data_IF_093781189203
#
_entry.id   IF_093781189203
#
_cell.length_a   1.000
_cell.length_b   1.000
_cell.length_c   1.000
_cell.angle_alpha   90.00
_cell.angle_beta   90.00
_cell.angle_gamma   90.00
#
_symmetry.space_group_name_H-M   'P 1'
#
loop_
_entity.id
_entity.type
_entity.pdbx_description
1 polymer ?
#
# COMPACT_ATOMS: atom_id res chain seq x y z
N UNK A 1 5.21 9.73 -1.05
CA UNK A 1 4.96 8.39 -2.24
C UNK A 1 6.35 8.95 -2.86
N UNK A 2 6.05 9.99 -3.73
CA UNK A 2 7.62 10.48 -4.28
C UNK A 2 9.20 9.96 -3.39
N UNK A 3 8.85 10.46 -2.15
CA UNK A 3 10.38 9.81 -1.31
C UNK A 3 10.03 8.18 -2.09
N UNK A 4 9.38 7.47 -1.42
CA UNK A 4 9.36 6.20 -1.49
C UNK A 4 9.77 5.32 -2.89
N UNK A 5 8.86 6.41 -4.07
CA UNK A 5 9.65 5.73 -5.32
C UNK A 5 11.24 5.98 -5.46
N UNK A 6 11.45 7.47 -5.10
CA UNK A 6 13.13 7.84 -5.06
C UNK A 6 13.89 6.55 -4.09
N UNK A 7 13.59 6.38 -2.66
CA UNK A 7 14.40 5.48 -1.97
C UNK A 7 14.18 4.24 -2.90
N UNK A 8 13.48 3.82 -3.46
CA UNK A 8 13.38 2.24 -4.20
C UNK A 8 14.39 2.19 -5.59
N UNK A 9 14.60 3.27 -5.99
CA UNK A 9 15.05 3.93 -7.35
C UNK A 9 16.72 3.56 -6.29
N UNK A 10 17.00 4.82 -5.87
CA UNK A 10 18.30 4.49 -4.97
C UNK A 10 19.17 3.05 -4.60
N UNK A 11 18.15 2.27 -4.03
CA UNK A 11 18.84 1.55 -3.46
C UNK A 11 18.57 -0.29 -4.20
N UNK A 12 18.06 0.36 -5.44
CA UNK A 12 18.11 -0.95 -6.73
C UNK A 12 19.33 -0.79 -7.21
N UNK A 13 19.68 0.72 -7.38
CA UNK A 13 21.26 1.04 -7.99
C UNK A 13 22.25 1.15 -6.90
N UNK A 14 22.12 0.94 -5.47
CA UNK A 14 23.45 0.38 -4.68
C UNK A 14 23.04 -1.10 -4.65
N UNK A 15 22.50 -1.50 -4.72
CA UNK A 15 22.42 -3.12 -4.31
C UNK A 15 23.56 -3.81 -6.19
N UNK A 16 22.77 -2.87 -7.13
CA UNK A 16 23.30 -3.39 -8.57
C UNK A 16 24.99 -2.95 -8.31
N UNK A 17 25.38 -1.79 -7.31
CA UNK A 17 26.95 -1.46 -7.80
C UNK A 17 27.23 -1.78 -6.00
N UNK A 18 26.59 -3.08 -5.80
CA UNK A 18 27.45 -3.82 -4.40
C UNK A 18 28.16 -4.69 -4.84
N UNK A 19 28.58 -5.47 -3.43
CA UNK A 19 29.91 -6.59 -3.60
C UNK A 19 28.99 -7.75 -3.68
N UNK A 20 27.48 -7.46 -3.61
CA UNK A 20 26.40 -8.64 -3.66
C UNK A 20 25.11 -8.24 -4.45
N UNK A 21 25.86 -7.84 -5.91
CA UNK A 21 24.67 -7.75 -7.21
C UNK A 21 23.08 -8.55 -7.68
N UNK A 22 23.61 -9.37 -6.78
CA UNK A 22 22.14 -10.53 -6.56
C UNK A 22 21.28 -10.48 -5.40
N UNK A 23 21.51 -10.01 -4.16
CA UNK A 23 20.94 -9.41 -3.06
C UNK A 23 19.39 -8.80 -3.66
N UNK A 24 18.47 -8.84 -3.39
CA UNK A 24 17.26 -8.44 -4.00
C UNK A 24 17.01 -7.28 -3.07
N UNK A 25 16.46 -5.97 -4.00
CA UNK A 25 16.92 -4.13 -3.93
C UNK A 25 15.22 -4.59 -2.91
N UNK A 26 14.75 -3.40 -2.24
CA UNK A 26 13.85 -3.00 -1.87
C UNK A 26 13.11 -2.10 -2.93
N UNK A 27 11.87 -3.12 -3.28
CA UNK A 27 10.84 -2.71 -4.59
C UNK A 27 9.94 -2.05 -3.92
N UNK A 28 9.89 -0.85 -4.47
CA UNK A 28 8.10 -0.27 -3.78
C UNK A 28 7.06 -0.94 -4.93
N UNK A 29 6.53 -2.03 -3.94
CA UNK A 29 5.73 -2.64 -4.89
C UNK A 29 4.07 -2.55 -4.88
N UNK A 30 2.99 -2.81 -5.84
CA UNK A 30 1.59 -3.02 -5.20
C UNK A 30 1.10 -3.30 -4.31
N UNK A 31 1.67 -4.28 -3.64
CA UNK A 31 1.71 -4.47 -2.20
C UNK A 31 1.39 -3.86 -0.96
N UNK A 32 2.10 -2.64 -1.17
CA UNK A 32 1.86 -1.84 -0.28
C UNK A 32 0.78 -0.88 -0.03
N UNK A 33 -0.15 -1.10 -1.06
CA UNK A 33 -1.42 -0.30 -1.40
C UNK A 33 -2.72 -1.53 -0.92
N UNK A 34 -2.31 -2.70 -1.31
CA UNK A 34 -3.54 -3.81 -1.08
C UNK A 34 -3.62 -4.96 0.38
N UNK A 35 -2.28 -4.57 0.98
CA UNK A 35 -2.50 -4.89 2.07
C UNK A 35 -2.08 -6.78 2.58
N UNK A 36 -2.45 -7.05 1.52
CA UNK A 36 -1.61 -8.56 1.02
C UNK A 36 -0.84 -8.92 0.14
N UNK A 37 -0.28 -9.46 0.30
CA UNK A 37 1.27 -9.16 -0.33
C UNK A 37 1.22 -9.92 -2.03
N UNK A 38 -0.30 -10.67 -2.12
CA UNK A 38 -0.63 -11.42 -3.31
C UNK A 38 -1.60 -10.53 -4.36
N UNK A 39 -1.96 -9.42 -3.68
CA UNK A 39 -2.71 -8.78 -4.13
C UNK A 39 -4.70 -9.22 -4.21
N UNK A 40 -5.26 -8.05 -4.82
CA UNK A 40 -6.37 -8.82 -4.46
C UNK A 40 -7.22 -9.16 -6.02
N UNK A 41 -8.14 -10.30 -6.00
CA UNK A 41 -8.64 -10.74 -7.27
C UNK A 41 -10.10 -10.36 -7.59
N UNK A 42 -10.80 -9.34 -6.91
CA UNK A 42 -11.83 -9.22 -6.43
C UNK A 42 -12.21 -8.04 -5.31
N UNK A 43 -13.14 -6.79 -5.63
CA UNK A 43 -13.42 -5.82 -4.42
C UNK A 43 -14.89 -5.64 -4.88
N UNK A 44 -15.48 -5.26 -3.48
CA UNK A 44 -16.78 -4.73 -3.56
C UNK A 44 -16.54 -3.22 -2.34
N UNK A 45 -17.14 -2.18 -3.12
CA UNK A 45 -17.38 -1.14 -2.32
C UNK A 45 -18.73 -1.49 -1.21
N UNK A 46 -18.30 -1.48 -0.22
CA UNK A 46 -19.22 -1.31 0.77
C UNK A 46 -20.26 -0.23 1.23
N UNK A 47 -19.46 0.89 1.42
CA UNK A 47 -19.78 1.91 1.53
C UNK A 47 -19.18 3.25 1.49
N UNK A 48 -19.60 4.45 1.48
CA UNK A 48 -18.75 5.81 0.80
C UNK A 48 -19.54 6.88 1.88
N UNK A 49 -18.90 7.51 2.28
CA UNK A 49 -18.95 8.97 3.24
C UNK A 49 -18.38 9.66 2.87
N UNK A 50 -19.03 10.86 2.09
CA UNK A 50 -18.52 11.91 2.14
C UNK A 50 -18.64 12.95 2.67
N UNK A 51 -17.70 13.96 3.17
CA UNK A 51 -17.66 15.02 4.55
C UNK A 51 -16.53 15.53 4.01
N UNK A 52 -17.76 17.24 3.32
CA UNK A 52 -17.12 18.08 2.89
C UNK A 52 -16.09 17.97 1.52
N UNK A 53 -14.63 18.36 1.85
CA UNK A 53 -13.72 17.93 1.12
C UNK A 53 -12.46 16.77 1.41
N UNK A 54 -13.33 15.77 2.59
CA UNK A 54 -12.52 14.28 2.78
C UNK A 54 -13.62 13.52 2.16
N UNK A 55 -13.22 12.47 2.18
CA UNK A 55 -14.02 10.86 2.07
C UNK A 55 -14.09 9.89 2.45
N UNK A 56 -14.60 8.77 3.08
CA UNK A 56 -13.99 7.27 3.57
C UNK A 56 -14.89 6.26 2.70
N UNK A 57 -14.10 5.63 2.31
CA UNK A 57 -15.09 4.07 1.66
C UNK A 57 -14.25 2.98 2.00
N UNK A 58 -15.41 2.32 2.57
CA UNK A 58 -14.73 1.06 2.87
C UNK A 58 -14.91 -0.04 2.11
N UNK A 59 -13.83 -0.36 1.65
CA UNK A 59 -13.78 -1.63 0.27
C UNK A 59 -13.19 -2.92 1.04
N UNK A 60 -14.22 -3.89 0.59
CA UNK A 60 -13.46 -5.10 0.80
C UNK A 60 -13.16 -6.11 -0.40
N UNK A 61 -12.08 -6.25 -0.14
CA UNK A 61 -11.22 -7.56 -1.34
C UNK A 61 -11.53 -8.73 -0.72
N UNK A 62 -11.01 -9.35 -2.16
CA UNK A 62 -10.96 -10.85 -2.15
C UNK A 62 -9.88 -11.36 -2.84
N UNK A 63 -9.44 -12.63 -2.03
CA UNK A 63 -8.13 -13.41 -2.68
C UNK A 63 -8.49 -14.72 -2.93
N UNK A 64 -8.99 -15.39 -4.49
CA UNK A 64 -9.78 -16.68 -4.13
C UNK A 64 -9.12 -17.32 -5.07
N UNK A 65 -7.87 -17.26 -5.38
CA UNK A 65 -6.39 -18.07 -5.84
C UNK A 65 -6.03 -19.05 -4.95
N UNK A 66 -6.62 -19.19 -3.29
CA UNK A 66 -6.23 -19.88 -1.98
C UNK A 66 -7.34 -20.72 -1.21
N UNK A 67 -7.45 -21.33 -1.27
CA UNK A 67 -8.19 -21.89 0.02
C UNK A 67 -8.11 -22.78 1.10
N UNK A 68 -8.59 -21.82 2.21
CA UNK A 68 -9.54 -21.16 2.15
C UNK A 68 -9.41 -19.65 1.04
N UNK A 69 -10.42 -18.87 0.65
CA UNK A 69 -10.86 -17.81 0.11
C UNK A 69 -10.64 -16.27 1.25
N UNK A 70 -9.34 -15.90 0.69
CA UNK A 70 -9.00 -14.77 1.72
C UNK A 70 -9.73 -13.33 1.51
N UNK A 71 -10.49 -12.91 2.60
CA UNK A 71 -11.33 -11.90 2.46
C UNK A 71 -11.11 -10.58 3.83
N UNK A 72 -10.71 -9.56 3.62
CA UNK A 72 -10.45 -7.72 4.13
C UNK A 72 -10.98 -6.77 3.63
N UNK A 73 -11.52 -5.95 4.67
CA UNK A 73 -12.28 -4.69 4.59
C UNK A 73 -10.81 -3.76 4.79
N UNK A 74 -10.50 -3.00 3.71
CA UNK A 74 -9.49 -1.57 4.30
C UNK A 74 -10.74 -0.68 4.42
N UNK A 75 -10.41 0.92 4.38
CA UNK A 75 -10.67 1.92 4.89
C UNK A 75 -10.18 2.60 3.80
N UNK A 76 -10.33 3.37 2.95
CA UNK A 76 -9.73 4.25 2.38
C UNK A 76 -9.97 5.47 2.57
N UNK A 77 -9.45 6.25 2.57
CA UNK A 77 -9.62 8.06 3.25
C UNK A 77 -9.24 9.13 2.32
N UNK A 78 -9.76 9.51 1.61
CA UNK A 78 -9.33 10.28 0.44
C UNK A 78 -9.85 11.95 0.93
N UNK A 79 -8.87 12.48 0.15
CA UNK A 79 -9.23 13.92 0.24
C UNK A 79 -9.65 15.06 -0.79
N UNK A 80 -10.41 15.57 -1.33
CA UNK A 80 -10.71 16.41 -2.67
C UNK A 80 -9.59 16.88 -3.11
N UNK A 81 -8.53 17.16 -3.89
CA UNK A 81 -7.77 17.95 -4.51
C UNK A 81 -8.37 18.74 -6.45
N UNK A 82 -7.53 19.73 -6.71
CA UNK A 82 -7.90 20.66 -7.71
C UNK A 82 -8.67 19.39 -9.36
N UNK A 83 -8.01 18.26 -9.60
CA UNK A 83 -8.69 16.97 -10.53
C UNK A 83 -9.30 16.06 -10.06
N UNK A 84 -10.19 16.18 -8.67
CA UNK A 84 -11.00 14.83 -8.17
C UNK A 84 -10.42 14.68 -6.92
N UNK A 85 -11.00 13.48 -6.56
CA UNK A 85 -10.90 12.48 -4.97
C UNK A 85 -9.19 11.79 -5.15
N UNK A 86 -8.53 12.43 -4.34
CA UNK A 86 -7.24 11.56 -4.37
C UNK A 86 -7.08 10.71 -3.13
N UNK A 87 -6.63 9.69 -3.11
CA UNK A 87 -5.99 8.79 -1.51
C UNK A 87 -5.34 9.90 -0.47
N UNK A 88 -5.75 9.57 0.34
CA UNK A 88 -4.87 10.42 1.31
C UNK A 88 -4.03 9.19 2.23
N UNK A 89 -5.19 8.37 2.53
CA UNK A 89 -4.10 7.32 3.62
C UNK A 89 -5.00 5.78 3.08
N UNK A 90 -4.77 4.69 3.39
CA UNK A 90 -5.38 4.04 3.73
C UNK A 90 -5.38 3.05 5.35
N UNK A 91 -6.27 2.77 6.02
CA UNK A 91 -6.24 2.08 7.07
C UNK A 91 -6.52 0.52 6.85
N UNK A 92 -5.46 -0.12 6.93
CA UNK A 92 -5.48 -1.86 6.71
C UNK A 92 -6.29 -2.54 7.62
N UNK A 93 -6.90 -3.66 7.10
CA UNK A 93 -7.54 -4.60 8.10
C UNK A 93 -6.49 -5.52 8.46
N UNK A 94 -6.54 -5.54 10.10
CA UNK A 94 -5.24 -5.66 11.00
C UNK A 94 -4.89 -7.35 10.74
N UNK A 95 -6.24 -8.46 9.93
CA UNK A 95 -6.05 -9.75 9.85
C UNK A 95 -5.47 -10.23 8.93
N UNK A 96 -5.10 -8.95 7.28
CA UNK A 96 -4.23 -9.56 6.57
C UNK A 96 -3.02 -8.55 6.38
N UNK A 97 -2.85 -6.98 7.38
CA UNK A 97 -1.71 -6.56 7.61
C UNK A 97 -1.34 -6.15 8.86
N UNK A 98 0.20 -6.24 9.36
CA UNK A 98 0.54 -6.04 10.41
C UNK A 98 0.87 -4.46 10.91
N UNK A 99 1.21 -3.93 9.45
CA UNK A 99 1.10 -2.21 9.31
C UNK A 99 -0.24 -1.69 9.10
N UNK A 100 -0.19 -0.32 10.37
CA UNK A 100 -1.37 0.29 10.53
C UNK A 100 -2.13 0.64 9.39
N UNK A 101 -1.34 1.31 8.79
CA UNK A 101 -1.98 2.02 7.18
C UNK A 101 -0.79 2.33 6.40
N UNK A 102 -1.41 3.05 5.13
CA UNK A 102 0.32 3.10 4.33
C UNK A 102 0.72 4.21 4.31
N UNK A 103 0.45 5.22 5.54
CA UNK A 103 1.33 6.33 5.85
C UNK A 103 2.42 5.82 6.36
N UNK A 104 2.43 4.79 7.71
CA UNK A 104 2.99 4.63 8.60
C UNK A 104 4.32 3.64 7.55
N UNK A 105 3.57 2.12 6.51
CA UNK A 105 4.26 1.54 6.02
C UNK A 105 4.99 1.99 5.27
N UNK A 106 4.94 2.97 4.65
CA UNK A 106 5.85 4.20 3.69
C UNK A 106 7.22 4.76 4.14
N UNK A 107 6.55 5.10 5.57
CA UNK A 107 7.85 5.59 6.19
C UNK A 107 8.66 4.40 7.03
N UNK A 108 8.44 3.49 7.12
CA UNK A 108 8.86 2.23 7.33
C UNK A 108 9.83 1.62 6.60
N UNK A 109 9.01 1.57 5.20
CA UNK A 109 9.71 1.83 3.80
C UNK A 109 11.02 2.80 3.73
N UNK A 110 10.77 3.94 3.62
CA UNK A 110 12.02 5.06 3.29
C UNK A 110 13.28 5.08 4.45
N UNK A 111 12.78 4.38 5.85
CA UNK A 111 13.80 4.15 6.47
C UNK A 111 14.30 3.09 6.61
N UNK A 112 14.19 1.80 6.29
CA UNK A 112 14.82 0.76 5.76
C UNK A 112 15.92 0.96 4.48
N UNK A 113 15.82 1.51 3.52
CA UNK A 113 16.18 2.05 2.59
C UNK A 113 17.53 2.74 2.71
N UNK A 114 17.72 3.61 4.12
CA UNK A 114 18.71 3.98 4.22
C UNK A 114 19.82 3.83 5.09
N UNK A 115 19.56 2.35 5.53
CA UNK A 115 20.32 1.68 6.38
C UNK A 115 21.60 0.81 5.34
#
# INVERSE_FOLDING_TARGET
MEDAINASKADIEKVKNSDHPDEKPLIFEGAMFSGLYEGYTGYNIKNITIHDKTAEALIQFEYNLTSPKVSWTDRIQLIEADKGWKINNIIFDKNVNHSKDLTSNLKDFIQYTKE
#
